data_IF_883250761135
#
_entry.id   IF_883250761135
#
_cell.length_a   1.000
_cell.length_b   1.000
_cell.length_c   1.000
_cell.angle_alpha   90.00
_cell.angle_beta   90.00
_cell.angle_gamma   90.00
#
_symmetry.space_group_name_H-M   'P 1'
#
loop_
_entity.id
_entity.type
_entity.pdbx_description
1 polymer ?
#
# COMPACT_ATOMS: atom_id res chain seq x y z
N UNK A 1 8.09 -3.79 -23.93
CA UNK A 1 7.55 -3.47 -22.67
C UNK A 1 9.03 -2.50 -22.05
N UNK A 2 9.07 -0.80 -21.99
CA UNK A 2 9.89 -0.44 -21.23
C UNK A 2 10.14 -0.71 -19.75
N UNK A 3 11.44 -0.85 -19.71
CA UNK A 3 11.16 -1.07 -17.91
C UNK A 3 10.73 -0.20 -17.18
N UNK A 4 10.76 1.12 -17.48
CA UNK A 4 10.15 2.56 -16.87
C UNK A 4 8.98 2.16 -16.80
N UNK A 5 8.36 2.17 -18.28
CA UNK A 5 6.82 1.92 -18.28
C UNK A 5 6.28 0.59 -17.22
N UNK A 6 6.96 -0.25 -17.16
CA UNK A 6 6.38 -1.27 -16.73
C UNK A 6 6.48 -1.22 -14.93
N UNK A 7 7.04 -0.06 -14.87
CA UNK A 7 7.07 0.32 -12.95
C UNK A 7 5.86 1.30 -12.97
N UNK A 8 5.19 1.71 -13.83
CA UNK A 8 4.15 2.71 -13.79
C UNK A 8 2.88 1.68 -13.93
N UNK A 9 2.82 0.66 -15.07
CA UNK A 9 2.01 -0.51 -14.86
C UNK A 9 2.00 -1.14 -13.40
N UNK A 10 3.18 -1.73 -12.99
CA UNK A 10 3.23 -2.24 -11.60
C UNK A 10 2.25 -0.81 -10.54
N UNK A 11 2.50 -0.12 -10.26
CA UNK A 11 1.87 1.35 -9.24
C UNK A 11 0.66 1.29 -9.14
N UNK A 12 0.18 1.39 -10.91
CA UNK A 12 -1.01 1.55 -11.03
C UNK A 12 -2.43 0.14 -10.86
N UNK A 13 -1.16 -0.87 -10.83
CA UNK A 13 -2.20 -2.32 -10.37
C UNK A 13 -1.74 -2.42 -8.56
N UNK A 14 -0.65 -2.03 -7.90
CA UNK A 14 -0.52 -1.75 -6.67
C UNK A 14 -1.74 -0.39 -5.68
N UNK A 15 -2.00 0.19 -6.60
CA UNK A 15 -2.84 1.43 -6.44
C UNK A 15 -4.14 0.73 -6.50
N UNK A 16 -4.82 0.01 -7.62
CA UNK A 16 -6.25 -0.91 -7.63
C UNK A 16 -6.32 -1.84 -6.25
N UNK A 17 -5.25 -2.86 -6.62
CA UNK A 17 -5.56 -3.16 -5.54
C UNK A 17 -5.51 -3.24 -3.83
N UNK A 18 -5.00 -1.80 -3.56
CA UNK A 18 -5.04 -0.92 -2.34
C UNK A 18 -6.44 -0.36 -1.81
N UNK A 19 -6.89 0.35 -3.42
CA UNK A 19 -8.69 0.73 -3.31
C UNK A 19 -9.54 -0.29 -3.31
N UNK A 20 -9.17 -1.30 -3.65
CA UNK A 20 -10.20 -2.59 -3.92
C UNK A 20 -9.83 -3.62 -2.08
N UNK A 21 -9.08 -3.10 -1.10
CA UNK A 21 -8.69 -3.75 -0.20
C UNK A 21 -7.85 -4.91 -0.28
N UNK A 22 -7.41 -5.26 -1.57
CA UNK A 22 -6.70 -6.45 -1.72
C UNK A 22 -5.28 -6.14 -1.52
N UNK A 23 -5.00 -6.36 0.07
CA UNK A 23 -3.83 -6.41 0.65
C UNK A 23 -2.73 -7.21 0.23
N UNK A 24 -3.15 -8.24 -0.58
CA UNK A 24 -1.65 -9.56 -0.45
C UNK A 24 -1.37 -9.10 -1.81
N UNK A 25 -2.24 -8.77 -3.28
CA UNK A 25 -1.96 -8.62 -4.17
C UNK A 25 -1.41 -7.38 -4.82
N UNK A 26 -1.78 -6.00 -3.78
CA UNK A 26 -1.33 -5.01 -3.51
C UNK A 26 0.41 -4.74 -3.19
N UNK A 27 0.77 -6.07 -2.33
CA UNK A 27 2.03 -6.58 -1.64
C UNK A 27 2.62 -7.17 -3.02
N UNK A 28 1.92 -8.31 -3.61
CA UNK A 28 2.77 -8.70 -4.94
C UNK A 28 3.53 -7.56 -5.64
N UNK A 29 2.45 -6.69 -6.14
CA UNK A 29 3.11 -5.69 -6.96
C UNK A 29 3.86 -4.92 -6.45
N UNK A 30 3.85 -4.22 -5.43
CA UNK A 30 5.36 -3.14 -4.57
C UNK A 30 6.38 -4.48 -4.84
N UNK A 31 6.16 -5.43 -4.22
CA UNK A 31 7.77 -6.52 -4.49
C UNK A 31 7.94 -7.18 -5.99
N UNK A 32 7.22 -6.94 -7.31
CA UNK A 32 7.11 -6.75 -8.72
C UNK A 32 7.71 -5.20 -8.55
N UNK A 33 7.47 -4.40 -8.23
CA UNK A 33 7.91 -3.33 -8.14
C UNK A 33 9.93 -3.11 -8.16
N UNK A 34 9.50 -3.16 -6.35
CA UNK A 34 10.76 -3.27 -6.20
C UNK A 34 11.93 -4.04 -6.97
N UNK A 35 12.03 -5.21 -7.46
CA UNK A 35 12.63 -6.04 -8.04
C UNK A 35 12.83 -5.79 -9.46
N UNK A 36 12.02 -4.67 -9.91
CA UNK A 36 12.48 -3.96 -11.46
C UNK A 36 13.06 -2.85 -11.14
N UNK A 37 12.83 -2.09 -9.92
CA UNK A 37 13.67 -0.78 -9.68
C UNK A 37 15.14 -1.07 -9.61
N UNK A 38 15.83 -2.17 -9.09
CA UNK A 38 16.72 -2.92 -8.64
C UNK A 38 17.40 -3.35 -9.77
N UNK A 39 16.66 -3.82 -11.03
CA UNK A 39 17.49 -4.21 -12.49
C UNK A 39 17.55 -2.78 -13.35
N UNK A 40 17.14 -1.39 -13.22
CA UNK A 40 17.40 -0.51 -13.70
C UNK A 40 19.03 -0.38 -13.88
N UNK A 41 19.45 -0.16 -14.92
CA UNK A 41 21.13 0.28 -14.81
C UNK A 41 20.94 1.80 -14.92
N UNK A 42 21.99 2.33 -14.52
CA UNK A 42 22.62 3.65 -14.01
C UNK A 42 22.28 4.60 -15.83
N UNK A 43 22.57 3.58 -16.95
CA UNK A 43 22.17 4.86 -18.02
C UNK A 43 20.45 4.94 -18.26
N UNK A 44 19.67 3.73 -17.88
CA UNK A 44 18.44 4.30 -17.73
C UNK A 44 18.03 5.04 -17.00
N UNK A 45 18.41 4.87 -15.56
CA UNK A 45 18.35 5.69 -14.59
C UNK A 45 18.90 7.14 -14.99
N UNK A 46 19.62 7.50 -15.39
CA UNK A 46 20.04 9.13 -16.30
C UNK A 46 19.38 9.75 -17.36
N UNK A 47 18.60 8.27 -18.25
CA UNK A 47 17.80 8.90 -19.16
C UNK A 47 16.06 9.14 -18.65
N UNK A 48 16.12 8.13 -17.61
CA UNK A 48 13.97 8.19 -16.80
C UNK A 48 14.05 9.04 -15.61
N UNK A 49 15.02 10.26 -15.19
CA UNK A 49 15.49 10.01 -14.23
C UNK A 49 13.67 10.98 -13.42
N UNK A 50 13.18 11.56 -14.44
CA UNK A 50 12.00 12.46 -13.68
C UNK A 50 11.23 11.21 -13.70
N UNK A 51 10.92 10.27 -14.09
CA UNK A 51 9.88 9.49 -14.58
C UNK A 51 10.22 8.30 -13.05
N UNK A 52 11.19 8.44 -12.76
CA UNK A 52 11.71 7.40 -11.71
C UNK A 52 11.78 7.84 -10.30
N UNK A 53 11.95 9.59 -10.35
CA UNK A 53 11.43 10.56 -9.24
C UNK A 53 9.88 10.64 -9.22
N UNK A 54 9.11 10.49 -9.87
CA UNK A 54 8.09 10.49 -9.68
C UNK A 54 7.30 8.95 -9.51
N UNK A 55 8.18 7.72 -9.55
CA UNK A 55 7.52 6.94 -9.27
C UNK A 55 8.18 6.67 -8.04
N UNK A 56 8.74 6.97 -7.38
CA UNK A 56 8.92 7.53 -6.09
C UNK A 56 8.01 8.54 -5.03
N UNK A 57 7.96 9.24 -5.46
CA UNK A 57 6.80 10.16 -5.05
C UNK A 57 5.70 9.54 -4.82
N UNK A 58 5.13 8.50 -5.80
CA UNK A 58 3.79 7.43 -5.96
C UNK A 58 3.53 6.81 -5.34
N UNK A 59 5.28 5.83 -4.88
CA UNK A 59 5.27 5.14 -3.82
C UNK A 59 5.20 5.65 -2.46
N UNK A 60 5.55 6.47 -2.02
CA UNK A 60 5.67 7.23 -1.05
C UNK A 60 4.33 7.69 -0.18
N UNK A 61 3.44 8.29 -1.74
CA UNK A 61 2.13 8.57 -1.37
C UNK A 61 1.13 7.52 -0.97
N UNK A 62 1.21 6.56 -1.85
CA UNK A 62 0.67 4.81 -1.52
C UNK A 62 1.06 4.34 -0.54
N UNK A 63 2.30 4.53 0.43
CA UNK A 63 3.06 3.96 1.02
C UNK A 63 2.32 5.03 2.52
N UNK A 64 1.69 6.02 2.78
CA UNK A 64 1.35 6.98 3.51
C UNK A 64 -0.39 6.50 3.32
N UNK A 65 -1.02 6.51 2.82
CA UNK A 65 -2.52 6.38 2.76
C UNK A 65 -2.63 4.78 3.04
N UNK A 66 -1.90 3.49 3.26
CA UNK A 66 -2.45 2.29 3.45
C UNK A 66 -1.80 2.18 4.99
N UNK A 67 -0.40 3.37 5.73
CA UNK A 67 -0.58 3.06 7.27
C UNK A 67 -1.87 4.39 7.71
N UNK A 68 -2.62 5.18 6.97
CA UNK A 68 -3.65 5.95 7.70
C UNK A 68 -4.77 5.28 7.77
N UNK A 69 -4.96 4.41 6.42
CA UNK A 69 -6.16 3.23 6.91
C UNK A 69 -5.69 2.13 7.95
N UNK A 70 -4.44 1.57 8.04
CA UNK A 70 -4.15 0.77 8.66
C UNK A 70 -4.50 1.20 10.09
N UNK A 71 -4.38 2.85 10.96
CA UNK A 71 -4.39 3.28 12.18
C UNK A 71 -6.01 3.15 12.04
N UNK A 72 -6.74 3.66 10.90
CA UNK A 72 -8.05 3.94 11.28
C UNK A 72 -8.50 2.40 11.81
N UNK A 73 -8.53 1.41 10.83
CA UNK A 73 -9.33 0.03 11.03
C UNK A 73 -8.67 -0.74 12.54
N UNK A 74 -7.26 -0.08 13.24
CA UNK A 74 -7.21 -0.37 14.64
C UNK A 74 -7.88 0.52 15.80
N UNK A 75 -8.14 2.01 15.14
CA UNK A 75 -9.02 2.84 15.58
C UNK A 75 -10.23 1.71 16.29
N UNK A 76 -11.01 1.49 15.20
CA UNK A 76 -12.65 0.92 14.63
C UNK A 76 -12.55 -0.21 15.68
N UNK A 77 -11.51 -1.09 15.24
CA UNK A 77 -11.11 -2.71 16.47
C UNK A 77 -11.24 -2.64 17.72
N UNK A 78 -10.71 -1.26 18.39
CA UNK A 78 -10.61 -1.08 19.35
C UNK A 78 -11.94 -0.74 19.59
N UNK A 79 -12.73 0.65 19.26
CA UNK A 79 -14.33 0.50 19.37
C UNK A 79 -15.22 -0.39 19.89
N UNK A 80 -14.71 -1.63 18.74
CA UNK A 80 -15.76 -2.97 18.82
C UNK A 80 -15.05 -3.58 20.19
N UNK A 81 -13.74 -3.87 20.42
CA UNK A 81 -13.30 -4.67 21.64
C UNK A 81 -14.18 -4.00 23.00
N UNK A 82 -13.79 -2.72 23.16
CA UNK A 82 -14.56 -2.29 24.31
C UNK A 82 -15.83 -2.31 24.03
N UNK A 83 -16.74 -1.93 23.27
CA UNK A 83 -17.80 -2.15 22.89
C UNK A 83 -18.42 -3.60 23.70
N UNK A 84 -17.97 -4.58 23.07
CA UNK A 84 -17.94 -5.90 23.11
C UNK A 84 -17.45 -6.57 24.79
N UNK A 85 -16.74 -5.74 25.44
CA UNK A 85 -16.67 -5.36 26.90
C UNK A 85 -17.63 -5.44 27.83
N UNK A 86 -18.78 -3.95 27.23
CA UNK A 86 -19.58 -3.49 27.62
C UNK A 86 -20.92 -4.15 28.31
N UNK A 87 -20.93 -4.82 26.51
CA UNK A 87 -22.32 -5.81 26.30
C UNK A 87 -22.07 -7.68 27.25
N UNK A 88 -20.70 -7.37 27.47
CA UNK A 88 -20.56 -8.80 28.13
C UNK A 88 -20.58 -8.64 30.00
N UNK A 89 -20.03 -7.54 30.06
CA UNK A 89 -20.70 -6.62 31.39
C UNK A 89 -22.04 -6.63 32.13
N UNK A 90 -23.28 -6.11 30.61
CA UNK A 90 -24.29 -6.16 30.83
C UNK A 90 -24.89 -7.75 31.28
N UNK A 91 -24.43 -8.37 30.49
CA UNK A 91 -25.13 -9.73 30.02
C UNK A 91 -24.85 -10.66 31.64
N UNK A 92 -23.46 -10.22 31.71
CA UNK A 92 -23.52 -11.24 33.34
C UNK A 92 -23.70 -10.50 34.76
N UNK A 93 -24.69 -8.74 34.64
CA UNK A 93 -25.73 -8.25 35.30
C UNK A 93 -26.97 -8.47 35.25
N UNK A 94 -27.35 -9.36 34.26
CA UNK A 94 -28.59 -9.77 34.00
C UNK A 94 -28.62 -11.57 34.30
#
# INVERSE_FOLDING_TARGET
MDSVTDLFEQLSFAQTAIEENNYDEAKHYIETLFNRLNTISEQQWSQNRGALEEVAETLTALTGAVVDEREKVKQELSKLYRNNNKLNAYKSHM
#
